data_IF_482466347771
#
_entry.id   IF_482466347771
#
_cell.length_a   1.000
_cell.length_b   1.000
_cell.length_c   1.000
_cell.angle_alpha   90.00
_cell.angle_beta   90.00
_cell.angle_gamma   90.00
#
_symmetry.space_group_name_H-M   'P 1'
#
loop_
_entity.id
_entity.type
_entity.pdbx_description
1 polymer ?
#
# COMPACT_ATOMS: atom_id res chain seq x y z
N UNK A 1 7.66 8.09 -4.00
CA UNK A 1 9.16 7.15 -3.95
C UNK A 1 8.94 6.43 -2.67
N UNK A 2 9.76 5.02 -2.20
CA UNK A 2 10.01 4.24 -1.26
C UNK A 2 10.95 4.43 -0.57
N UNK A 3 10.99 4.46 0.81
CA UNK A 3 11.59 4.97 1.81
C UNK A 3 12.82 3.51 1.76
N UNK A 4 13.97 3.97 1.55
CA UNK A 4 15.37 2.94 1.14
C UNK A 4 16.20 3.12 2.63
N UNK A 5 16.15 3.97 3.69
CA UNK A 5 16.78 3.73 5.21
C UNK A 5 16.83 2.40 6.17
N UNK A 6 16.27 1.84 5.87
CA UNK A 6 16.36 0.47 6.18
C UNK A 6 17.49 -0.34 6.01
N UNK A 7 18.65 -0.51 7.17
CA UNK A 7 19.63 -1.20 7.19
C UNK A 7 19.39 -2.75 6.40
N UNK A 8 19.58 -3.18 5.25
CA UNK A 8 20.08 -4.20 4.45
C UNK A 8 18.77 -4.27 3.71
N UNK A 9 17.79 -3.17 3.40
CA UNK A 9 16.77 -3.00 2.84
C UNK A 9 16.62 -4.32 0.89
N UNK A 10 17.71 -3.50 0.24
CA UNK A 10 18.76 -4.85 -0.64
C UNK A 10 18.11 -6.15 -0.44
N UNK A 11 18.28 -6.92 0.80
CA UNK A 11 17.69 -8.37 0.72
C UNK A 11 16.08 -8.59 0.76
N UNK A 12 15.53 -7.37 0.76
CA UNK A 12 14.24 -7.49 1.00
C UNK A 12 13.56 -7.17 -0.83
N UNK A 13 12.63 -7.87 -1.30
CA UNK A 13 11.81 -7.64 -2.58
C UNK A 13 11.01 -6.47 -2.17
N UNK A 14 10.48 -5.21 -3.04
CA UNK A 14 9.83 -4.67 -2.85
C UNK A 14 8.79 -4.64 -3.66
N UNK A 15 7.79 -5.24 -3.71
CA UNK A 15 6.72 -5.86 -4.80
C UNK A 15 5.79 -4.64 -5.58
N UNK A 16 5.88 -3.17 -5.46
CA UNK A 16 5.12 -2.65 -6.13
C UNK A 16 6.42 -1.21 -7.03
N UNK A 17 7.36 -1.99 -6.68
CA UNK A 17 8.48 -1.00 -7.70
C UNK A 17 8.60 -1.21 -9.04
N UNK A 18 8.07 -2.02 -9.63
CA UNK A 18 7.45 -1.93 -11.15
C UNK A 18 7.59 -3.51 -11.23
N UNK A 19 7.74 -4.01 -12.68
CA UNK A 19 7.59 -5.09 -12.98
C UNK A 19 8.75 -6.25 -13.26
N UNK A 20 9.98 -5.44 -12.50
CA UNK A 20 11.29 -6.45 -12.81
C UNK A 20 11.52 -6.70 -10.90
N UNK A 21 10.68 -6.06 -10.10
CA UNK A 21 10.44 -6.48 -8.51
C UNK A 21 9.22 -7.99 -8.40
N UNK A 22 8.12 -7.89 -9.47
CA UNK A 22 7.34 -9.03 -9.51
C UNK A 22 7.37 -10.08 -10.07
N UNK A 23 8.81 -10.07 -11.39
CA UNK A 23 9.11 -11.15 -11.58
C UNK A 23 10.46 -11.74 -11.46
N UNK A 24 10.97 -11.14 -10.55
CA UNK A 24 11.81 -11.21 -8.82
C UNK A 24 11.02 -12.39 -8.26
N UNK A 25 10.26 -12.49 -7.70
CA UNK A 25 8.85 -12.72 -6.57
C UNK A 25 8.72 -13.85 -7.42
N UNK A 26 8.39 -14.06 -8.47
CA UNK A 26 8.06 -15.38 -9.56
C UNK A 26 8.78 -16.14 -9.27
N UNK A 27 10.23 -15.18 -9.98
CA UNK A 27 11.36 -16.83 -10.21
C UNK A 27 11.63 -17.28 -8.87
N UNK A 28 11.80 -15.86 -7.95
CA UNK A 28 12.03 -16.70 -6.43
C UNK A 28 11.62 -17.59 -5.78
N UNK A 29 10.01 -17.50 -6.03
CA UNK A 29 9.06 -18.12 -5.33
C UNK A 29 9.51 -19.81 -6.25
N UNK A 30 9.64 -19.57 -7.29
CA UNK A 30 9.74 -20.57 -8.23
C UNK A 30 10.84 -21.86 -8.06
N UNK A 31 12.09 -21.39 -7.73
CA UNK A 31 13.48 -21.85 -7.71
C UNK A 31 12.94 -22.30 -6.10
N UNK A 32 12.47 -21.88 -4.78
CA UNK A 32 12.56 -22.65 -3.55
C UNK A 32 11.55 -23.81 -3.62
N UNK A 33 11.78 -25.05 -3.03
CA UNK A 33 11.41 -26.05 -2.45
C UNK A 33 10.74 -25.92 -1.03
N UNK A 34 10.75 -24.98 -0.44
CA UNK A 34 10.39 -25.00 1.24
C UNK A 34 11.15 -23.97 1.44
N UNK A 35 11.06 -23.61 2.66
CA UNK A 35 11.69 -22.61 3.56
C UNK A 35 10.41 -21.69 4.08
N UNK A 36 11.26 -20.34 5.14
CA UNK A 36 10.36 -19.53 5.26
C UNK A 36 10.33 -18.37 4.52
N UNK A 37 8.72 -17.65 4.16
CA UNK A 37 8.73 -16.49 3.12
C UNK A 37 8.25 -15.22 4.38
N UNK A 38 9.06 -14.33 4.76
CA UNK A 38 8.41 -13.32 5.01
C UNK A 38 7.87 -11.96 4.46
N UNK A 39 6.54 -11.56 5.06
CA UNK A 39 6.39 -10.53 4.35
C UNK A 39 5.61 -9.90 5.23
N UNK A 40 6.47 -8.30 4.77
CA UNK A 40 5.62 -7.23 5.66
C UNK A 40 5.66 -6.36 5.25
N UNK A 41 5.27 -5.24 6.03
CA UNK A 41 5.30 -3.75 5.71
C UNK A 41 4.94 -2.64 6.87
N UNK A 42 5.92 -1.35 6.64
CA UNK A 42 5.52 -0.36 7.65
C UNK A 42 5.05 1.36 6.89
N UNK A 43 4.58 1.86 7.66
CA UNK A 43 4.45 3.79 7.26
C UNK A 43 5.78 4.15 7.09
N UNK A 44 5.69 5.33 6.86
CA UNK A 44 6.36 6.54 6.52
C UNK A 44 6.06 7.12 8.06
N UNK A 45 7.03 6.87 9.11
CA UNK A 45 7.09 7.53 10.43
C UNK A 45 6.68 9.24 10.69
N UNK A 46 7.02 9.83 9.56
CA UNK A 46 6.99 11.15 9.34
C UNK A 46 5.66 11.66 8.83
N UNK A 47 4.47 10.43 8.20
CA UNK A 47 3.61 10.49 7.45
C UNK A 47 2.82 9.28 7.19
N UNK A 48 2.16 8.74 8.43
CA UNK A 48 1.67 7.79 8.52
C UNK A 48 0.41 7.01 7.47
N UNK A 49 0.16 8.11 6.36
CA UNK A 49 -1.01 8.25 5.35
C UNK A 49 0.12 7.61 4.29
N UNK A 50 1.09 7.95 4.26
CA UNK A 50 2.49 7.22 3.23
C UNK A 50 2.91 5.81 3.50
N UNK A 51 1.52 5.10 3.00
CA UNK A 51 2.03 3.49 3.13
C UNK A 51 1.44 3.10 2.08
N UNK A 52 1.86 1.45 1.47
CA UNK A 52 0.42 0.32 1.04
C UNK A 52 0.85 -0.36 1.92
N UNK A 53 -0.51 -0.69 2.56
CA UNK A 53 -0.90 -2.13 3.28
C UNK A 53 -1.42 -3.23 2.17
N UNK A 54 -2.32 -2.56 1.54
CA UNK A 54 -3.11 -3.74 0.76
C UNK A 54 -2.36 -5.13 0.00
N UNK A 55 -1.54 -4.61 -0.96
CA UNK A 55 -0.79 -5.36 -2.10
C UNK A 55 0.20 -6.42 -1.03
N UNK A 56 0.59 -5.95 0.44
CA UNK A 56 1.18 -7.12 1.36
C UNK A 56 -0.03 -8.38 1.35
N UNK A 57 -1.28 -7.66 2.01
CA UNK A 57 -1.74 -8.93 2.62
C UNK A 57 -2.07 -9.68 0.61
N UNK A 58 -2.23 -9.44 -0.09
CA UNK A 58 -2.96 -9.88 -1.42
C UNK A 58 -1.45 -10.84 -1.71
N UNK A 59 0.04 -10.27 -1.62
CA UNK A 59 1.23 -11.26 -1.80
C UNK A 59 1.20 -12.30 -1.36
N UNK A 60 0.89 -12.01 0.52
CA UNK A 60 0.74 -13.23 1.62
C UNK A 60 -0.11 -14.24 1.25
N UNK A 61 -1.75 -13.82 1.03
CA UNK A 61 -2.69 -14.72 0.71
C UNK A 61 -2.70 -15.10 -0.54
N UNK A 62 -2.14 -14.72 -1.76
CA UNK A 62 -1.87 -15.15 -2.64
C UNK A 62 -0.66 -16.18 -3.22
N UNK A 63 0.08 -15.38 -2.10
CA UNK A 63 1.47 -16.85 -2.29
C UNK A 63 0.80 -18.37 -1.57
N UNK A 64 0.00 -17.77 -0.39
CA UNK A 64 -0.44 -19.44 0.21
C UNK A 64 -1.46 -20.12 -0.51
N UNK A 65 -2.38 -19.16 -1.04
CA UNK A 65 -3.04 -20.02 -2.01
C UNK A 65 -2.66 -20.62 -3.34
N UNK A 66 -1.58 -19.99 -3.80
CA UNK A 66 -0.74 -20.61 -5.04
C UNK A 66 0.50 -21.74 -4.14
N UNK A 67 0.65 -22.15 -3.12
CA UNK A 67 1.41 -22.82 -2.94
C UNK A 67 0.32 -24.37 -2.61
N UNK A 68 -0.74 -23.68 -2.07
CA UNK A 68 -1.84 -24.91 -1.92
C UNK A 68 -2.24 -25.81 -2.65
N UNK A 69 -1.87 -24.69 -4.10
CA UNK A 69 -2.81 -25.09 -5.56
C UNK A 69 -1.50 -25.96 -6.40
N UNK A 70 -0.12 -25.99 -6.07
CA UNK A 70 1.06 -26.55 -6.32
C UNK A 70 0.95 -27.55 -5.38
N UNK A 71 0.58 -27.90 -4.66
CA UNK A 71 0.71 -29.52 -3.37
C UNK A 71 1.94 -28.89 -2.40
N UNK A 72 2.43 -27.81 -2.91
CA UNK A 72 3.71 -28.00 -1.74
C UNK A 72 3.44 -26.73 -0.93
N UNK A 73 2.45 -26.47 0.22
CA UNK A 73 2.59 -25.50 1.12
C UNK A 73 3.03 -25.76 2.30
N UNK A 74 2.70 -27.32 2.65
CA UNK A 74 3.13 -27.65 3.83
C UNK A 74 4.96 -27.63 3.66
N UNK A 75 5.58 -27.21 3.31
CA UNK A 75 7.01 -27.30 2.75
C UNK A 75 7.32 -25.82 3.22
N UNK A 76 6.33 -25.18 3.48
CA UNK A 76 7.05 -23.58 3.50
C UNK A 76 5.91 -22.99 5.26
N UNK A 77 7.30 -21.93 5.54
CA UNK A 77 6.74 -21.37 6.98
C UNK A 77 6.28 -19.73 6.42
N UNK A 78 5.16 -19.33 6.37
CA UNK A 78 4.55 -18.08 5.86
C UNK A 78 4.34 -17.27 6.77
N UNK A 79 5.13 -16.03 7.46
CA UNK A 79 5.60 -14.78 8.07
C UNK A 79 4.85 -13.68 7.80
N UNK A 80 3.85 -13.14 8.69
CA UNK A 80 3.61 -11.92 8.73
C UNK A 80 4.12 -11.04 9.62
N UNK A 81 5.07 -9.95 9.30
CA UNK A 81 5.79 -9.05 10.38
C UNK A 81 5.34 -7.76 10.03
N UNK A 82 4.92 -6.87 11.09
CA UNK A 82 4.72 -5.08 11.30
C UNK A 82 5.03 -4.60 12.61
N UNK A 83 5.43 -3.29 12.33
CA UNK A 83 6.07 -2.39 13.27
C UNK A 83 4.75 -2.19 14.43
N UNK A 84 3.43 -2.38 14.07
CA UNK A 84 2.09 -2.08 14.61
C UNK A 84 1.50 -3.42 14.98
N UNK A 85 1.16 -3.39 15.86
CA UNK A 85 0.17 -4.72 16.57
C UNK A 85 -1.37 -4.38 15.79
N UNK A 86 -1.47 -3.78 15.50
CA UNK A 86 -2.70 -3.47 14.59
C UNK A 86 -2.37 -3.15 12.65
N UNK A 87 -1.90 -3.75 12.28
CA UNK A 87 -1.83 -4.08 11.28
C UNK A 87 -2.77 -3.65 9.75
N UNK A 88 -2.84 -2.37 9.37
CA UNK A 88 -4.43 -2.02 8.64
C UNK A 88 -4.93 -1.09 9.10
N UNK A 89 -5.13 -0.98 10.81
CA UNK A 89 -5.72 0.12 11.14
C UNK A 89 -6.82 0.74 10.22
N UNK A 90 -6.26 1.22 9.35
CA UNK A 90 -6.75 2.46 8.19
C UNK A 90 -8.01 1.79 7.51
N UNK A 91 -7.87 0.29 7.14
CA UNK A 91 -9.06 -0.91 6.79
C UNK A 91 -10.10 -0.72 7.35
N UNK A 92 -10.25 -0.06 9.13
CA UNK A 92 -10.90 -0.25 10.22
C UNK A 92 -10.42 -1.55 10.37
N UNK A 93 -11.19 -1.11 12.35
CA UNK A 93 -10.20 -2.26 12.98
C UNK A 93 -11.14 -3.60 13.00
N UNK A 94 -12.46 -4.23 12.11
CA UNK A 94 -13.22 -4.79 11.83
C UNK A 94 -12.19 -5.73 11.03
N UNK A 95 -11.82 -4.95 9.97
CA UNK A 95 -11.25 -5.47 8.71
C UNK A 95 -10.10 -6.29 9.04
N UNK A 96 -8.63 -5.65 10.23
CA UNK A 96 -7.54 -5.81 10.75
C UNK A 96 -7.63 -6.89 11.70
N UNK A 97 -8.96 -7.20 12.66
CA UNK A 97 -9.44 -8.65 13.09
C UNK A 97 -9.84 -9.66 12.14
N UNK A 98 -10.55 -9.71 11.29
CA UNK A 98 -10.81 -10.64 10.20
C UNK A 98 -9.63 -10.94 9.21
N UNK A 99 -8.30 -9.70 9.15
CA UNK A 99 -6.99 -10.29 8.46
C UNK A 99 -6.05 -11.16 9.23
N UNK A 100 -6.43 -11.12 10.56
CA UNK A 100 -5.60 -11.66 11.31
C UNK A 100 -6.44 -13.00 11.58
N UNK A 101 -7.48 -12.85 11.86
CA UNK A 101 -8.25 -14.42 12.14
C UNK A 101 -7.73 -14.91 10.73
N UNK A 102 -8.18 -14.46 9.36
CA UNK A 102 -7.80 -15.38 8.13
C UNK A 102 -6.19 -15.58 8.18
N UNK A 103 -5.36 -15.09 8.78
CA UNK A 103 -3.79 -15.43 8.54
C UNK A 103 -3.51 -16.57 9.76
N UNK A 104 -4.31 -16.71 10.87
CA UNK A 104 -3.78 -18.02 11.87
C UNK A 104 -4.88 -19.06 11.33
N UNK A 105 -6.20 -18.82 10.38
CA UNK A 105 -6.44 -19.88 9.78
C UNK A 105 -5.82 -20.57 8.49
N UNK A 106 -5.31 -20.07 7.97
CA UNK A 106 -4.29 -20.59 7.05
C UNK A 106 -2.74 -20.70 7.63
N UNK A 107 -2.34 -20.91 8.71
CA UNK A 107 -1.34 -21.01 9.05
C UNK A 107 -0.52 -20.37 8.99
N UNK A 108 -0.48 -19.46 8.81
CA UNK A 108 0.18 -17.65 8.92
C UNK A 108 1.04 -17.27 9.96
N UNK A 109 1.79 -17.34 10.74
CA UNK A 109 2.51 -16.80 11.99
C UNK A 109 2.55 -15.38 11.70
N UNK A 110 1.97 -14.52 13.00
CA UNK A 110 2.41 -13.11 13.37
C UNK A 110 3.20 -12.52 14.04
N UNK A 111 4.24 -11.60 13.50
CA UNK A 111 5.26 -10.83 14.39
C UNK A 111 5.24 -9.45 14.25
N UNK A 112 4.12 -8.70 15.24
CA UNK A 112 3.42 -7.93 14.91
C UNK A 112 3.85 -7.02 16.29
N UNK A 113 3.93 -5.84 16.51
CA UNK A 113 4.42 -4.90 17.76
C UNK A 113 5.72 -4.19 17.51
N UNK A 114 6.55 -4.90 17.04
CA UNK A 114 7.90 -5.01 16.82
C UNK A 114 8.86 -4.32 15.80
N UNK A 115 9.29 -3.12 16.28
CA UNK A 115 10.21 -2.23 15.21
C UNK A 115 11.21 -3.14 13.75
N UNK A 116 11.13 -3.00 13.25
CA UNK A 116 12.08 -3.83 12.10
C UNK A 116 13.93 -2.75 12.32
N UNK A 117 14.62 -3.56 12.67
CA UNK A 117 16.05 -2.92 13.02
C UNK A 117 16.94 -2.85 11.93
N UNK A 118 17.13 -3.93 11.24
CA UNK A 118 17.57 -4.35 9.80
C UNK A 118 16.95 -5.72 8.89
N UNK A 119 17.46 -5.60 7.73
CA UNK A 119 17.58 -7.26 7.28
C UNK A 119 18.43 -7.49 6.44
N UNK A 120 18.58 -8.93 6.57
CA UNK A 120 19.69 -9.66 6.67
C UNK A 120 19.63 -10.77 5.63
N UNK A 121 20.60 -11.39 4.69
CA UNK A 121 20.45 -12.52 4.64
C UNK A 121 20.28 -13.31 5.23
N UNK A 122 18.62 -14.31 4.89
CA UNK A 122 18.35 -14.90 5.50
C UNK A 122 17.72 -14.96 6.46
N UNK A 123 17.28 -13.46 7.11
CA UNK A 123 16.23 -13.35 8.08
C UNK A 123 15.81 -11.55 8.44
N UNK A 124 14.68 -11.33 9.02
CA UNK A 124 14.57 -10.58 8.97
C UNK A 124 14.86 -10.04 10.84
N UNK A 125 15.35 -8.58 11.29
CA UNK A 125 15.60 -8.66 12.72
C UNK A 125 14.93 -7.21 13.08
N UNK A 126 14.32 -7.78 14.54
CA UNK A 126 13.38 -6.93 14.55
C UNK A 126 13.43 -6.70 16.53
N UNK A 127 12.85 -5.20 17.25
CA UNK A 127 13.01 -5.38 18.55
C UNK A 127 12.73 -6.43 19.13
N UNK A 128 11.93 -7.38 18.79
CA UNK A 128 11.54 -8.35 19.34
C UNK A 128 12.00 -9.80 18.77
N UNK A 129 13.06 -10.09 18.70
CA UNK A 129 13.49 -11.25 17.83
C UNK A 129 13.92 -11.04 16.66
N UNK A 130 14.48 -11.93 15.71
CA UNK A 130 14.71 -12.58 14.76
C UNK A 130 13.48 -13.88 13.86
N UNK A 131 13.53 -13.36 12.55
CA UNK A 131 12.60 -13.94 11.77
C UNK A 131 13.66 -14.66 10.70
N UNK A 132 13.75 -15.78 10.98
CA UNK A 132 14.12 -16.58 9.68
C UNK A 132 13.68 -16.29 7.68
N UNK A 133 13.82 -16.09 7.64
CA UNK A 133 13.66 -15.75 6.29
C UNK A 133 14.48 -16.01 4.68
N UNK A 134 13.99 -17.20 4.14
CA UNK A 134 14.34 -17.50 2.47
C UNK A 134 14.10 -16.88 1.71
N UNK A 135 13.05 -15.61 1.77
CA UNK A 135 12.30 -14.95 0.96
C UNK A 135 12.04 -13.78 2.13
N UNK A 136 12.34 -12.47 1.46
CA UNK A 136 11.78 -10.70 2.38
C UNK A 136 10.98 -10.36 1.29
N UNK A 137 9.46 -10.37 1.31
CA UNK A 137 8.83 -8.97 0.90
C UNK A 137 8.02 -8.30 1.63
N UNK A 138 8.89 -6.87 1.47
CA UNK A 138 8.73 -6.07 1.61
C UNK A 138 8.60 -4.25 1.38
N UNK A 139 7.57 -3.89 2.15
CA UNK A 139 7.18 -2.58 1.72
C UNK A 139 7.73 -1.74 2.38
N UNK A 140 8.41 -0.86 2.51
CA UNK A 140 8.53 0.51 3.36
C UNK A 140 7.64 1.81 3.19
N UNK A 141 7.62 2.21 4.31
CA UNK A 141 6.78 3.78 3.56
C UNK A 141 7.30 4.68 2.46
N UNK A 142 6.42 5.56 1.92
CA UNK A 142 6.74 6.58 0.88
C UNK A 142 7.24 7.72 1.39
N UNK A 143 7.62 8.13 0.34
CA UNK A 143 8.66 9.63 0.61
C UNK A 143 8.15 10.59 -0.87
N UNK A 144 8.24 11.63 -1.07
CA UNK A 144 8.57 12.81 -2.02
C UNK A 144 9.36 11.76 -3.13
N UNK A 145 9.00 12.47 -4.58
CA UNK A 145 10.05 12.11 -5.26
C UNK A 145 11.62 13.06 -5.16
N UNK A 146 12.68 12.29 -5.35
CA UNK A 146 14.09 12.69 -5.58
C UNK A 146 13.95 14.12 -5.95
N UNK A 147 13.74 14.23 -7.09
CA UNK A 147 13.48 15.89 -7.72
C UNK A 147 12.70 16.62 -7.02
N UNK A 148 11.94 16.56 -6.00
CA UNK A 148 11.85 17.24 -5.08
C UNK A 148 12.60 18.54 -4.51
N UNK A 149 13.79 17.70 -4.01
CA UNK A 149 14.75 18.40 -3.25
C UNK A 149 15.28 19.19 -4.41
N UNK A 150 15.20 19.37 -5.44
CA UNK A 150 15.72 20.23 -6.49
C UNK A 150 14.94 21.54 -6.82
N UNK A 151 13.90 21.82 -5.64
CA UNK A 151 12.63 22.83 -5.95
C UNK A 151 12.40 23.59 -4.36
N UNK A 152 11.92 24.78 -4.44
CA UNK A 152 11.57 25.00 -3.71
C UNK A 152 9.74 25.00 -3.27
N UNK A 153 9.10 23.94 -3.94
CA UNK A 153 7.70 23.38 -3.47
C UNK A 153 7.37 23.01 -2.04
N UNK A 154 6.28 23.57 -1.38
CA UNK A 154 6.39 23.33 0.47
C UNK A 154 6.27 21.63 0.43
N UNK A 155 6.75 21.48 1.71
CA UNK A 155 6.75 19.74 1.92
C UNK A 155 6.22 19.42 3.19
N UNK A 156 5.32 18.30 3.61
CA UNK A 156 5.07 17.89 4.88
C UNK A 156 6.20 17.20 5.31
N UNK A 157 6.81 16.73 6.58
CA UNK A 157 7.46 16.62 7.18
C UNK A 157 7.97 14.70 6.68
N UNK A 158 6.95 14.19 6.26
CA UNK A 158 7.33 12.95 5.42
C UNK A 158 7.92 13.24 3.82
N UNK A 159 7.52 14.25 3.40
CA UNK A 159 8.85 14.44 2.23
C UNK A 159 7.97 14.96 0.84
N UNK A 160 6.09 14.46 1.47
CA UNK A 160 5.52 14.64 0.34
C UNK A 160 4.97 16.22 0.18
N UNK A 161 4.72 16.80 -1.33
CA UNK A 161 4.10 18.25 -1.73
C UNK A 161 2.63 18.82 -0.85
N UNK A 162 3.08 19.25 -0.15
CA UNK A 162 1.83 19.99 0.87
C UNK A 162 0.64 20.64 -0.12
N UNK A 163 -0.27 19.78 0.15
CA UNK A 163 -1.56 20.58 -0.79
C UNK A 163 -2.98 20.72 0.24
N UNK A 164 -3.47 21.38 0.07
CA UNK A 164 -4.99 22.10 0.62
C UNK A 164 -5.99 21.11 0.13
N UNK A 165 -7.08 21.12 0.42
CA UNK A 165 -8.69 20.42 0.13
C UNK A 165 -8.92 20.36 -1.38
N UNK A 166 -8.25 21.79 -1.96
CA UNK A 166 -8.89 21.23 -3.54
C UNK A 166 -7.17 21.22 -4.31
N UNK A 167 -6.60 20.23 -3.51
CA UNK A 167 -5.51 19.90 -4.49
C UNK A 167 -4.51 20.97 -4.73
N UNK A 168 -4.31 22.15 -4.22
CA UNK A 168 -3.56 22.94 -4.82
C UNK A 168 -2.49 23.10 -3.67
N UNK A 169 -1.22 23.26 -4.67
CA UNK A 169 -0.03 23.32 -4.10
C UNK A 169 0.33 24.33 -2.65
N UNK A 170 0.18 24.57 -1.61
CA UNK A 170 0.46 25.36 -0.49
C UNK A 170 1.54 26.26 -1.14
N UNK A 171 0.56 27.82 -0.23
CA UNK A 171 1.84 29.15 -0.07
C UNK A 171 1.36 29.61 -1.71
N UNK A 172 1.25 31.02 -1.51
CA UNK A 172 0.98 32.30 -2.36
C UNK A 172 2.10 32.13 -3.87
N UNK A 173 3.36 32.00 -3.86
CA UNK A 173 4.01 31.51 -4.75
C UNK A 173 3.59 30.21 -5.93
N UNK A 174 2.90 29.85 -5.82
CA UNK A 174 2.54 28.36 -6.58
C UNK A 174 0.98 28.27 -6.88
N UNK A 175 0.77 29.70 -7.68
CA UNK A 175 -0.53 29.64 -8.22
C UNK A 175 -0.46 28.80 -9.36
N UNK A 176 -1.59 28.01 -9.74
CA UNK A 176 -2.17 27.17 -10.50
C UNK A 176 -1.42 26.25 -10.72
N UNK A 177 -0.63 26.10 -9.66
CA UNK A 177 0.11 24.44 -9.36
C UNK A 177 -0.59 23.39 -8.57
N UNK A 178 -0.96 22.76 -8.32
CA UNK A 178 -1.75 21.20 -8.02
C UNK A 178 -1.11 19.97 -8.00
N UNK A 179 -1.15 19.12 -6.51
CA UNK A 179 -0.59 18.16 -6.85
C UNK A 179 -1.53 16.92 -6.89
N UNK A 180 -1.54 16.03 -7.02
CA UNK A 180 -2.30 14.50 -7.44
C UNK A 180 -1.86 13.34 -6.84
N UNK A 181 -2.45 12.30 -6.31
CA UNK A 181 -2.62 11.09 -6.08
C UNK A 181 -1.10 11.13 -5.19
N UNK A 182 -0.23 9.93 -4.84
CA UNK A 182 0.60 9.65 -4.07
C UNK A 182 1.95 10.69 -3.60
N UNK A 183 1.75 11.83 -4.46
CA UNK A 183 2.89 12.80 -4.64
C UNK A 183 2.62 13.39 -3.23
N UNK A 184 1.36 14.12 -2.79
CA UNK A 184 0.51 14.92 -2.59
C UNK A 184 -0.03 14.51 -1.12
N UNK A 185 0.52 15.75 -0.10
CA UNK A 185 0.59 15.43 1.43
C UNK A 185 -1.13 16.37 1.48
N UNK A 186 -2.57 15.72 1.64
CA UNK A 186 -3.61 16.62 1.69
C UNK A 186 -3.90 16.26 3.26
N UNK A 187 -5.20 17.53 3.33
CA UNK A 187 -5.76 17.23 4.52
C UNK A 187 -7.15 16.32 4.99
N UNK A 188 -7.04 15.92 5.81
CA UNK A 188 -7.96 14.45 5.88
C UNK A 188 -8.06 13.67 6.77
N UNK A 189 -8.74 12.56 7.24
CA UNK A 189 -8.90 11.88 8.48
C UNK A 189 -7.34 10.57 8.08
N UNK A 190 -7.02 10.79 9.17
CA UNK A 190 -5.97 9.69 9.83
C UNK A 190 -5.85 8.49 8.73
N UNK A 191 -6.86 7.75 9.04
CA UNK A 191 -7.46 6.27 7.54
C UNK A 191 -6.98 6.71 6.25
N UNK A 192 -7.15 7.70 5.84
CA UNK A 192 -6.84 8.14 4.21
C UNK A 192 -5.97 7.88 3.27
N UNK A 193 -6.39 6.70 2.54
CA UNK A 193 -5.10 6.26 2.01
C UNK A 193 -4.69 6.50 0.60
N UNK A 194 -3.88 5.68 0.03
CA UNK A 194 -2.78 6.78 -0.96
C UNK A 194 -3.42 5.11 -2.15
N UNK A 195 -4.14 5.25 -2.84
CA UNK A 195 -4.93 4.38 -3.58
C UNK A 195 -5.05 5.11 -5.16
N UNK A 196 -5.19 4.76 -6.49
CA UNK A 196 -5.15 4.91 -7.22
C UNK A 196 -6.99 5.43 -7.44
N UNK A 197 -8.36 4.88 -6.63
CA UNK A 197 -8.98 5.66 -6.43
C UNK A 197 -8.94 7.29 -5.86
N UNK A 198 -8.05 7.29 -5.12
CA UNK A 198 -7.79 8.57 -4.67
C UNK A 198 -7.35 9.45 -5.41
N UNK A 199 -6.12 8.82 -6.03
CA UNK A 199 -5.62 9.97 -7.22
C UNK A 199 -6.44 10.25 -8.38
N UNK A 200 -7.21 9.25 -8.83
CA UNK A 200 -8.85 9.88 -9.59
C UNK A 200 -9.59 10.88 -9.28
N UNK A 201 -9.82 10.53 -7.79
CA UNK A 201 -10.46 12.18 -7.11
C UNK A 201 -10.29 13.32 -7.18
N UNK A 202 -8.62 13.22 -7.10
CA UNK A 202 -7.46 14.41 -6.64
C UNK A 202 -7.13 15.10 -7.98
N UNK A 203 -7.34 14.18 -9.17
CA UNK A 203 -7.36 14.80 -10.26
C UNK A 203 -8.86 15.35 -11.08
N UNK A 204 -9.70 15.03 -10.34
CA UNK A 204 -10.87 15.66 -10.70
C UNK A 204 -11.14 16.65 -10.22
N UNK A 205 -10.43 16.90 -9.18
CA UNK A 205 -10.59 18.48 -8.13
C UNK A 205 -9.64 19.27 -8.81
N UNK A 206 -8.67 19.12 -8.63
CA UNK A 206 -7.29 19.48 -9.61
C UNK A 206 -7.26 20.38 -11.03
N UNK A 207 -7.87 19.38 -11.68
CA UNK A 207 -8.70 19.85 -13.25
C UNK A 207 -9.46 21.12 -13.30
N UNK A 208 -10.41 20.58 -12.25
CA UNK A 208 -11.64 21.76 -12.29
C UNK A 208 -11.45 23.10 -12.04
N UNK A 209 -10.34 22.73 -10.40
CA UNK A 209 -9.71 23.92 -10.19
C UNK A 209 -8.63 24.57 -11.09
N UNK A 210 -7.95 24.07 -11.67
CA UNK A 210 -6.79 24.36 -12.56
C UNK A 210 -7.97 25.53 -14.03
N UNK A 211 -8.45 24.97 -14.19
CA UNK A 211 -9.52 25.47 -15.11
C UNK A 211 -10.13 27.00 -14.58
N UNK A 212 -10.53 26.63 -13.55
CA UNK A 212 -11.38 27.65 -12.88
C UNK A 212 -10.66 28.65 -12.61
N UNK A 213 -9.07 28.48 -12.07
CA UNK A 213 -8.12 29.37 -11.86
C UNK A 213 -7.58 30.19 -13.45
N UNK A 214 -7.17 29.78 -14.48
CA UNK A 214 -6.65 29.98 -15.51
C UNK A 214 -7.93 30.96 -16.10
N UNK A 215 -9.36 30.45 -15.42
CA UNK A 215 -10.46 31.62 -16.37
C UNK A 215 -10.35 32.22 -14.82
N UNK A 216 -10.20 33.00 -13.96
CA UNK A 216 -10.09 33.59 -12.83
C UNK A 216 -11.66 33.83 -12.09
N UNK A 217 -11.55 32.32 -12.15
CA UNK A 217 -12.89 31.74 -11.13
C UNK A 217 -12.68 31.20 -9.75
N UNK A 218 -13.56 31.37 -9.09
CA UNK A 218 -13.54 30.60 -7.70
C UNK A 218 -13.15 29.22 -7.50
N UNK A 219 -11.84 28.55 -7.29
CA UNK A 219 -11.24 27.28 -7.32
C UNK A 219 -11.71 26.47 -6.44
N UNK A 220 -13.19 26.07 -6.61
CA UNK A 220 -13.65 25.35 -5.06
C UNK A 220 -13.89 24.16 -5.23
N UNK A 221 -13.58 23.16 -6.11
CA UNK A 221 -13.58 21.77 -6.27
C UNK A 221 -12.91 20.87 -5.17
N UNK A 222 -13.72 20.21 -4.70
CA UNK A 222 -12.94 19.48 -3.50
C UNK A 222 -13.06 17.60 -3.78
N UNK A 223 -12.76 17.21 -3.04
CA UNK A 223 -13.09 15.39 -3.18
C UNK A 223 -13.26 15.32 -1.68
N UNK A 224 -13.56 13.93 -1.73
CA UNK A 224 -13.95 13.32 -0.31
C UNK A 224 -13.21 12.03 -0.22
N UNK A 225 -12.76 12.00 1.15
CA UNK A 225 -11.83 10.68 0.85
C UNK A 225 -12.34 9.39 1.05
N UNK A 226 -11.45 8.64 0.10
CA UNK A 226 -12.73 7.43 -0.13
C UNK A 226 -11.74 6.20 0.21
N UNK A 227 -11.87 4.97 0.66
CA UNK A 227 -10.73 3.32 0.58
C UNK A 227 -11.62 2.58 0.33
N UNK A 228 -11.36 1.98 -1.34
CA UNK A 228 -12.16 1.34 -2.19
C UNK A 228 -11.11 0.19 -2.89
N UNK A 229 -10.74 -0.86 -2.10
CA UNK A 229 -9.77 -2.40 -2.29
C UNK A 229 -10.81 -3.32 -2.17
N UNK A 230 -10.27 -4.22 -3.03
CA UNK A 230 -10.88 -5.63 -3.12
C UNK A 230 -9.14 -6.56 -2.93
N UNK A 231 -9.07 -7.03 -1.81
CA UNK A 231 -7.60 -7.88 -1.15
C UNK A 231 -8.00 -9.28 -1.47
N UNK A 232 -7.17 -9.59 -3.21
CA UNK A 232 -7.25 -10.97 -3.75
C UNK A 232 -6.48 -11.47 -3.25
N UNK A 233 -7.16 -12.75 -3.28
CA UNK A 233 -5.93 -13.95 -2.58
C UNK A 233 -5.96 -14.98 -3.99
N UNK A 234 -6.03 -14.27 -5.42
CA UNK A 234 -5.77 -14.91 -6.51
C UNK A 234 -7.25 -16.12 -6.72
N UNK A 235 -8.00 -16.30 -6.39
CA UNK A 235 -9.34 -16.86 -6.12
C UNK A 235 -10.84 -16.20 -5.44
N UNK A 236 -10.50 -15.42 -4.54
CA UNK A 236 -11.60 -14.83 -3.24
C UNK A 236 -10.91 -13.85 -3.65
N UNK A 237 -11.68 -12.38 -3.23
CA UNK A 237 -11.67 -11.20 -2.53
C UNK A 237 -12.30 -10.63 -1.75
N UNK A 238 -11.74 -10.05 -0.79
CA UNK A 238 -12.73 -8.96 0.42
C UNK A 238 -12.51 -7.77 -0.11
N UNK A 239 -13.82 -7.60 -0.29
CA UNK A 239 -14.06 -6.21 -1.12
C UNK A 239 -14.21 -4.87 0.86
N UNK A 240 -12.90 -4.29 0.77
CA UNK A 240 -13.19 -3.41 1.87
C UNK A 240 -13.48 -1.73 1.38
N UNK A 241 -14.58 -1.34 1.85
CA UNK A 241 -14.89 -0.39 1.62
C UNK A 241 -14.96 0.92 2.95
N UNK A 242 -14.57 2.30 3.01
CA UNK A 242 -14.49 3.40 3.73
C UNK A 242 -14.80 4.57 2.77
N UNK A 243 -15.51 4.84 3.16
CA UNK A 243 -16.04 6.57 3.53
C UNK A 243 -15.88 7.59 5.31
N UNK A 244 -15.92 8.89 5.11
CA UNK A 244 -16.85 9.01 6.23
C UNK A 244 -17.68 9.49 7.55
N UNK A 245 -18.43 8.53 6.63
CA UNK A 245 -20.00 7.96 7.31
C UNK A 245 -20.11 6.53 7.70
N UNK A 246 -19.20 5.63 6.55
CA UNK A 246 -19.40 4.30 6.45
C UNK A 246 -18.30 3.45 6.20
N UNK A 247 -18.33 2.62 7.04
CA UNK A 247 -17.41 1.13 6.77
C UNK A 247 -17.98 -0.11 6.50
N UNK A 248 -17.88 -0.36 4.99
CA UNK A 248 -18.31 -1.80 4.78
C UNK A 248 -17.37 -3.17 4.66
N UNK A 249 -17.47 -4.06 4.93
CA UNK A 249 -16.07 -5.33 4.73
C UNK A 249 -17.04 -6.66 4.41
N UNK A 250 -17.32 -7.13 3.13
CA UNK A 250 -17.74 -8.02 2.69
C UNK A 250 -16.72 -8.96 3.35
N UNK A 251 -16.56 -10.42 2.93
CA UNK A 251 -16.03 -11.92 3.34
C UNK A 251 -15.58 -12.09 1.99
N UNK A 252 -14.41 -12.81 2.04
CA UNK A 252 -13.59 -13.32 0.94
C UNK A 252 -14.77 -14.12 -0.07
N UNK A 253 -14.83 -13.71 -0.96
CA UNK A 253 -16.29 -13.84 -2.12
C UNK A 253 -15.35 -14.33 -3.57
N UNK A 254 -15.32 -15.46 -4.16
CA UNK A 254 -15.32 -15.59 -5.69
C UNK A 254 -15.32 -14.58 -6.89
N UNK A 255 -16.60 -13.74 -6.36
CA UNK A 255 -17.32 -12.96 -7.35
C UNK A 255 -16.24 -11.38 -7.54
N UNK A 256 -15.76 -11.38 -6.08
CA UNK A 256 -14.75 -10.03 -5.92
C UNK A 256 -13.17 -10.38 -6.88
N UNK A 257 -12.74 -11.68 -6.89
CA UNK A 257 -12.03 -12.17 -7.44
C UNK A 257 -12.08 -11.80 -8.79
N UNK A 258 -13.09 -11.97 -9.72
CA UNK A 258 -13.68 -11.60 -10.91
C UNK A 258 -13.68 -10.27 -10.99
N UNK A 259 -14.71 -9.54 -10.23
CA UNK A 259 -14.83 -8.28 -10.20
C UNK A 259 -13.22 -7.21 -10.09
N UNK A 260 -12.34 -7.21 -9.36
CA UNK A 260 -10.66 -6.90 -9.51
C UNK A 260 -10.54 -7.13 -10.67
N UNK A 261 -10.61 -8.49 -11.50
CA UNK A 261 -10.09 -8.46 -12.71
C UNK A 261 -10.74 -7.82 -14.31
N UNK A 262 -12.12 -8.14 -13.99
CA UNK A 262 -13.22 -7.00 -14.75
C UNK A 262 -12.65 -5.51 -14.70
N UNK A 263 -12.42 -5.20 -13.32
CA UNK A 263 -12.36 -3.69 -13.51
C UNK A 263 -10.73 -3.18 -13.80
N UNK A 264 -9.98 -4.50 -13.51
CA UNK A 264 -8.46 -4.41 -14.23
C UNK A 264 -8.74 -3.76 -15.70
N UNK A 265 -9.07 -4.77 -16.59
CA UNK A 265 -9.61 -4.37 -18.07
C UNK A 265 -10.19 -3.69 -18.50
N UNK A 266 -11.33 -2.95 -17.69
CA UNK A 266 -12.35 -1.60 -17.79
C UNK A 266 -10.95 -0.73 -17.58
N UNK A 267 -10.40 -0.38 -16.38
CA UNK A 267 -9.62 0.30 -16.37
C UNK A 267 -8.41 0.45 -17.40
N UNK A 268 -8.12 0.02 -17.67
CA UNK A 268 -6.76 -0.15 -18.94
C UNK A 268 -7.27 -0.08 -20.02
N UNK A 269 -8.36 -0.18 -20.49
CA UNK A 269 -9.03 -0.08 -21.66
C UNK A 269 -9.10 1.36 -22.24
N UNK A 270 -9.05 2.37 -21.15
CA UNK A 270 -8.77 3.93 -21.34
C UNK A 270 -7.68 4.42 -21.58
N UNK A 271 -6.72 3.22 -21.31
CA UNK A 271 -5.48 4.02 -21.74
C UNK A 271 -4.61 2.92 -22.99
N UNK A 272 -5.21 1.99 -23.56
CA UNK A 272 -5.31 1.20 -24.83
C UNK A 272 -5.83 2.06 -25.84
#
# INVERSE_FOLDING_TARGET
>A
RFIKKLPGIEHAITPCEGIAAAEKIRDRLRALQGGTIAVGFAANPQEQQAVRGGPMFEFLFGIDAQLRREGRRERFQLVFFNPSTEPGARLGAKTVQSLLAEMARRGIATHLGHKMLRLETGKVVTEGGEIPADMILFMPGMTGNAWFDATTLPRSPGGLLRADAQCRVAGEGWRHCYVVGDSGSFPGPEWAPKQAHMADLHARAAAANLLDGLASRPEQAGFVPQLACIIDSGSHGTLVLRNPRRTLVLPPLRLMHWAKRAFEGRYLQQYR
#
